data_IF_992471715148
#
_entry.id   IF_992471715148
#
_cell.length_a   1.000
_cell.length_b   1.000
_cell.length_c   1.000
_cell.angle_alpha   90.00
_cell.angle_beta   90.00
_cell.angle_gamma   90.00
#
_symmetry.space_group_name_H-M   'P 1'
#
loop_
_entity.id
_entity.type
_entity.pdbx_description
1 polymer ?
#
# COMPACT_ATOMS: atom_id res chain seq x y z
N UNK A 1 3.15 -36.74 13.90
CA UNK A 1 3.04 -35.33 14.64
C UNK A 1 2.25 -34.85 13.93
N UNK A 2 1.05 -34.28 14.03
CA UNK A 2 0.28 -33.41 13.16
C UNK A 2 0.89 -31.99 13.36
N UNK A 3 1.80 -31.51 12.38
CA UNK A 3 2.04 -30.21 11.97
C UNK A 3 0.75 -29.22 11.60
N UNK A 4 0.60 -28.22 12.13
CA UNK A 4 0.18 -27.19 11.43
C UNK A 4 0.89 -26.18 10.71
N UNK A 5 0.34 -25.38 9.48
CA UNK A 5 1.11 -24.52 8.87
C UNK A 5 -0.11 -23.29 9.12
N UNK A 6 0.77 -21.90 9.53
CA UNK A 6 -0.07 -20.74 8.72
C UNK A 6 -0.06 -20.15 7.65
N UNK A 7 -1.28 -20.24 6.89
CA UNK A 7 -1.60 -19.30 5.55
C UNK A 7 -1.36 -17.94 5.99
N UNK A 8 -1.23 -16.89 5.35
CA UNK A 8 -1.40 -15.36 5.22
C UNK A 8 -2.20 -15.36 3.73
N UNK A 9 -3.81 -15.17 4.15
CA UNK A 9 -4.62 -14.85 2.69
C UNK A 9 -4.91 -13.41 2.72
N UNK A 10 -4.63 -12.66 1.71
CA UNK A 10 -5.22 -11.05 1.60
C UNK A 10 -6.13 -11.02 0.74
N UNK A 11 -7.39 -10.35 1.14
CA UNK A 11 -8.48 -10.30 -0.02
C UNK A 11 -8.55 -8.43 0.03
N UNK A 12 -9.24 -7.96 -0.37
CA UNK A 12 -9.40 -6.62 -0.96
C UNK A 12 -9.13 -5.69 0.72
N UNK A 13 -9.92 -6.08 1.34
CA UNK A 13 -9.47 -5.34 2.54
C UNK A 13 -9.69 -5.72 4.12
N UNK A 14 -8.93 -6.96 3.37
CA UNK A 14 -8.56 -7.66 5.35
C UNK A 14 -7.30 -8.96 4.45
N UNK A 15 -6.57 -8.58 5.64
CA UNK A 15 -5.50 -9.89 6.58
C UNK A 15 -6.37 -11.04 6.88
N UNK A 16 -6.74 -12.18 6.64
CA UNK A 16 -6.68 -12.95 7.47
C UNK A 16 -5.73 -14.37 7.69
N UNK A 17 -5.48 -14.79 8.60
CA UNK A 17 -4.69 -16.20 8.87
C UNK A 17 -5.30 -17.70 8.91
N UNK A 18 -5.17 -18.05 8.09
CA UNK A 18 -5.44 -19.47 7.83
C UNK A 18 -4.40 -20.57 8.43
N UNK A 19 -5.32 -21.35 8.90
CA UNK A 19 -4.35 -22.07 9.74
C UNK A 19 -4.79 -23.92 9.13
N UNK A 20 -3.91 -24.22 8.66
CA UNK A 20 -3.28 -25.73 7.82
C UNK A 20 -3.57 -27.21 9.22
N UNK A 21 -4.36 -27.94 9.45
CA UNK A 21 -4.14 -29.03 10.16
C UNK A 21 -3.70 -30.43 9.37
N UNK A 22 -2.84 -31.16 10.18
CA UNK A 22 -3.01 -32.86 9.46
C UNK A 22 -2.33 -33.09 8.17
N UNK A 23 -2.55 -33.83 6.98
CA UNK A 23 -2.25 -34.22 6.21
C UNK A 23 -2.36 -32.77 5.00
N UNK A 24 -3.08 -32.02 4.85
CA UNK A 24 -3.04 -30.48 4.38
C UNK A 24 -1.78 -29.79 4.89
N UNK A 25 -1.95 -30.08 5.81
CA UNK A 25 -0.42 -28.99 6.49
C UNK A 25 0.75 -29.47 5.69
N UNK A 26 0.77 -30.84 5.94
CA UNK A 26 2.30 -31.64 5.13
C UNK A 26 2.38 -31.40 3.41
N UNK A 27 0.83 -31.38 2.90
CA UNK A 27 0.75 -31.12 1.44
C UNK A 27 1.15 -29.37 0.89
N UNK A 28 0.56 -28.90 1.95
CA UNK A 28 1.30 -27.04 1.73
C UNK A 28 3.04 -26.63 1.30
N UNK A 29 3.59 -27.49 2.29
CA UNK A 29 4.59 -27.58 2.20
C UNK A 29 5.37 -28.29 0.92
N UNK A 30 4.78 -29.35 0.14
CA UNK A 30 5.07 -29.62 -1.64
C UNK A 30 4.65 -28.39 -2.57
N UNK A 31 4.17 -27.34 -2.50
CA UNK A 31 3.62 -26.38 -3.05
C UNK A 31 3.97 -25.05 -2.76
N UNK A 32 4.53 -25.18 -1.71
CA UNK A 32 5.05 -23.45 -1.77
C UNK A 32 6.25 -23.06 -2.65
N UNK A 33 6.58 -23.48 -3.61
CA UNK A 33 7.51 -22.96 -4.30
C UNK A 33 6.92 -22.15 -5.83
N UNK A 34 5.41 -21.55 -5.51
CA UNK A 34 4.37 -21.26 -6.66
C UNK A 34 3.70 -20.65 -5.69
N UNK A 35 4.02 -19.08 -5.41
CA UNK A 35 2.72 -18.05 -5.15
C UNK A 35 2.31 -17.76 -5.85
N UNK A 36 0.79 -18.85 -5.73
CA UNK A 36 -0.37 -18.75 -6.85
C UNK A 36 -1.82 -18.46 -5.95
N UNK A 37 -2.78 -17.93 -6.34
CA UNK A 37 -3.86 -17.79 -5.67
C UNK A 37 -5.05 -18.76 -5.61
N UNK A 38 -5.34 -18.91 -4.56
CA UNK A 38 -6.06 -20.30 -3.96
C UNK A 38 -7.47 -19.71 -3.56
N UNK A 39 -8.42 -19.97 -4.35
CA UNK A 39 -10.11 -20.29 -3.48
C UNK A 39 -10.17 -21.34 -2.23
N UNK A 40 -10.75 -20.73 -1.26
CA UNK A 40 -10.96 -21.88 -0.42
C UNK A 40 -12.29 -21.32 0.30
N UNK A 41 -13.43 -22.63 0.65
CA UNK A 41 -14.11 -22.22 1.47
C UNK A 41 -14.15 -22.68 3.02
N UNK A 42 -13.80 -21.76 3.83
CA UNK A 42 -13.65 -22.50 5.33
C UNK A 42 -14.17 -21.58 5.89
N UNK A 43 -14.68 -22.38 6.99
CA UNK A 43 -15.94 -22.04 8.22
C UNK A 43 -15.21 -21.12 8.73
N UNK A 44 -15.81 -19.63 9.54
CA UNK A 44 -15.85 -18.86 9.68
C UNK A 44 -15.58 -19.38 11.52
N UNK A 45 -14.20 -18.94 12.18
CA UNK A 45 -14.14 -19.70 13.36
C UNK A 45 -14.98 -17.79 14.38
N UNK A 46 -15.19 -18.41 15.37
CA UNK A 46 -16.04 -17.09 16.11
C UNK A 46 -14.99 -16.38 16.67
N UNK A 47 -14.15 -15.78 16.19
CA UNK A 47 -12.95 -14.38 16.52
C UNK A 47 -12.30 -14.21 15.28
N UNK A 48 -13.34 -12.89 14.77
CA UNK A 48 -12.36 -12.36 13.71
C UNK A 48 -11.01 -12.43 13.15
N UNK A 49 -10.61 -12.66 12.12
CA UNK A 49 -9.16 -13.49 11.38
C UNK A 49 -8.69 -14.25 11.62
N UNK A 50 -9.22 -15.11 11.96
CA UNK A 50 -8.33 -16.75 11.89
C UNK A 50 -9.64 -17.05 11.00
N UNK A 51 -8.90 -18.04 10.22
CA UNK A 51 -9.89 -19.49 9.15
C UNK A 51 -9.35 -20.83 9.57
N UNK A 52 -10.07 -21.52 9.88
CA UNK A 52 -9.47 -22.99 10.12
C UNK A 52 -10.11 -24.00 9.29
N UNK A 53 -9.35 -24.75 8.63
CA UNK A 53 -10.07 -26.17 7.67
C UNK A 53 -10.29 -27.24 8.80
N UNK A 54 -12.27 -27.24 8.33
CA UNK A 54 -12.50 -28.40 8.95
C UNK A 54 -12.34 -29.38 7.76
N UNK A 55 -12.93 -31.06 8.12
CA UNK A 55 -12.58 -32.15 7.40
C UNK A 55 -13.52 -32.12 5.89
N UNK A 56 -14.36 -31.17 6.21
CA UNK A 56 -15.13 -30.44 4.60
C UNK A 56 -14.82 -29.14 3.76
N UNK A 57 -13.89 -28.85 4.55
CA UNK A 57 -13.73 -27.59 3.68
C UNK A 57 -12.31 -27.79 2.38
N UNK A 58 -12.52 -27.32 1.63
CA UNK A 58 -11.49 -27.81 -0.01
C UNK A 58 -10.93 -26.43 -0.32
N UNK A 59 -9.93 -26.55 -0.95
CA UNK A 59 -8.72 -25.32 -0.90
C UNK A 59 -8.17 -25.98 -3.01
N UNK A 60 -8.51 -24.98 -3.86
CA UNK A 60 -8.15 -25.49 -4.94
C UNK A 60 -7.26 -23.92 -4.99
N UNK A 61 -6.31 -24.79 -5.65
CA UNK A 61 -5.31 -24.03 -5.91
C UNK A 61 -4.49 -23.22 -7.60
N UNK A 62 -5.04 -22.36 -7.88
CA UNK A 62 -5.05 -21.87 -8.81
C UNK A 62 -6.49 -22.28 -9.64
N UNK A 63 -7.40 -21.99 -9.25
CA UNK A 63 -8.79 -22.56 -9.36
C UNK A 63 -8.58 -21.92 -11.16
N UNK A 64 -9.40 -22.71 -12.27
CA UNK A 64 -9.65 -21.79 -13.45
C UNK A 64 -10.92 -20.79 -13.50
N UNK A 65 -11.24 -20.15 -12.41
CA UNK A 65 -11.84 -19.26 -12.62
C UNK A 65 -11.99 -17.85 -12.99
N UNK A 66 -12.68 -16.98 -13.58
CA UNK A 66 -12.49 -16.19 -14.78
C UNK A 66 -11.59 -14.73 -14.19
N UNK A 67 -11.60 -14.88 -12.63
CA UNK A 67 -10.89 -13.61 -12.18
C UNK A 67 -9.57 -14.12 -11.42
N UNK A 68 -8.78 -14.95 -12.06
CA UNK A 68 -7.66 -15.43 -11.78
C UNK A 68 -6.82 -14.52 -11.91
N UNK A 69 -6.44 -13.94 -12.92
CA UNK A 69 -5.58 -12.88 -13.70
C UNK A 69 -5.51 -11.75 -12.70
N UNK A 70 -6.67 -11.35 -12.46
CA UNK A 70 -7.07 -10.33 -11.60
C UNK A 70 -6.59 -10.41 -10.23
N UNK A 71 -7.05 -11.44 -9.50
CA UNK A 71 -6.05 -12.00 -8.40
C UNK A 71 -4.59 -12.15 -8.19
N UNK A 72 -4.11 -12.70 -9.69
CA UNK A 72 -2.53 -12.68 -9.77
C UNK A 72 -1.60 -11.46 -9.80
N UNK A 73 -2.64 -10.61 -10.65
CA UNK A 73 -1.61 -9.72 -10.92
C UNK A 73 -2.09 -8.53 -9.10
N UNK A 74 -2.84 -8.71 -8.54
CA UNK A 74 -2.79 -8.09 -7.11
C UNK A 74 -2.04 -8.63 -6.14
N UNK A 75 -1.74 -9.78 -6.17
CA UNK A 75 -0.98 -10.90 -5.42
C UNK A 75 1.01 -10.26 -5.80
N UNK A 76 1.01 -9.86 -7.21
CA UNK A 76 2.34 -9.52 -7.78
C UNK A 76 2.16 -8.24 -7.02
N UNK A 77 1.28 -6.94 -7.74
CA UNK A 77 1.17 -5.89 -6.61
C UNK A 77 1.58 -6.05 -5.20
N UNK A 78 0.82 -6.70 -4.69
CA UNK A 78 1.09 -6.45 -3.11
C UNK A 78 2.69 -7.22 -2.69
N UNK A 79 3.05 -8.44 -3.45
CA UNK A 79 4.67 -8.53 -3.27
C UNK A 79 4.97 -6.98 -3.44
N UNK A 80 5.34 -6.51 -4.58
CA UNK A 80 5.99 -5.39 -5.16
C UNK A 80 5.73 -4.23 -3.96
N UNK A 81 4.57 -4.18 -3.53
CA UNK A 81 4.34 -3.16 -2.28
C UNK A 81 5.27 -3.75 -1.16
N UNK A 82 5.71 -5.00 -0.54
CA UNK A 82 6.42 -5.44 0.50
C UNK A 82 7.71 -5.20 0.00
N UNK A 83 8.03 -5.77 -0.89
CA UNK A 83 9.32 -5.55 -1.57
C UNK A 83 9.92 -4.17 -1.85
N UNK A 84 9.36 -3.05 -2.11
CA UNK A 84 9.46 -1.70 -2.74
C UNK A 84 9.24 -1.15 -1.39
N UNK A 85 10.29 -0.95 -0.53
CA UNK A 85 10.22 0.16 0.41
C UNK A 85 10.35 1.36 0.14
N UNK A 86 9.06 2.32 0.26
CA UNK A 86 9.17 3.48 -0.35
C UNK A 86 10.16 4.19 -1.45
N UNK A 87 9.27 3.57 -2.92
CA UNK A 87 10.42 3.82 -3.79
C UNK A 87 10.03 5.13 -4.26
N UNK A 88 11.08 5.30 -5.39
CA UNK A 88 11.38 7.03 -5.91
C UNK A 88 10.09 7.21 -6.32
N UNK A 89 9.45 8.07 -6.58
CA UNK A 89 8.51 8.85 -7.34
C UNK A 89 9.10 9.11 -8.36
N UNK A 90 8.16 8.17 -9.16
CA UNK A 90 8.30 8.42 -10.85
C UNK A 90 7.79 9.79 -11.49
N UNK A 91 8.63 10.53 -11.45
CA UNK A 91 8.25 12.30 -11.67
C UNK A 91 8.12 12.16 -13.52
N UNK A 92 9.33 11.69 -14.17
CA UNK A 92 9.10 11.08 -15.63
C UNK A 92 7.88 10.60 -16.53
N UNK A 93 6.51 10.05 -15.77
CA UNK A 93 5.75 9.38 -16.07
C UNK A 93 4.17 9.95 -15.99
N UNK A 94 4.87 11.27 -14.63
CA UNK A 94 3.19 11.63 -14.51
C UNK A 94 3.73 13.10 -14.98
N UNK A 95 2.71 13.73 -15.76
CA UNK A 95 2.67 15.12 -16.16
C UNK A 95 1.47 16.19 -15.21
N UNK A 96 1.83 16.69 -14.16
CA UNK A 96 0.52 17.58 -13.44
C UNK A 96 -0.07 18.57 -14.35
N UNK A 97 1.14 19.20 -15.15
CA UNK A 97 0.18 19.95 -16.36
C UNK A 97 -0.38 19.70 -17.48
N UNK A 98 -0.35 18.25 -17.82
CA UNK A 98 -1.53 18.06 -18.50
C UNK A 98 -2.70 17.67 -17.94
N UNK A 99 -2.82 17.57 -16.94
CA UNK A 99 -3.83 16.88 -16.34
C UNK A 99 -4.36 18.08 -15.64
N UNK A 100 -3.70 19.08 -15.48
CA UNK A 100 -4.41 20.60 -14.65
C UNK A 100 -4.97 21.54 -15.98
N UNK A 101 -4.13 21.59 -17.14
CA UNK A 101 -4.41 22.24 -18.15
C UNK A 101 -5.32 21.43 -19.01
N UNK A 102 -5.67 20.51 -19.00
CA UNK A 102 -7.03 19.55 -19.64
C UNK A 102 -8.37 20.47 -19.30
N UNK A 103 -8.94 20.65 -20.71
CA UNK A 103 -10.34 21.19 -20.49
C UNK A 103 -11.40 19.92 -20.02
N UNK A 104 -10.92 18.62 -20.15
CA UNK A 104 -12.07 18.27 -19.53
C UNK A 104 -11.33 17.27 -17.72
N UNK A 105 -11.75 17.87 -16.38
CA UNK A 105 -10.97 17.40 -15.16
C UNK A 105 -12.22 16.46 -14.92
N UNK A 106 -11.60 15.20 -15.25
CA UNK A 106 -12.21 13.80 -14.73
C UNK A 106 -12.21 13.26 -13.69
N UNK A 107 -12.77 13.46 -12.61
CA UNK A 107 -12.74 13.38 -10.98
C UNK A 107 -13.56 11.62 -10.96
N UNK A 108 -12.65 10.89 -10.95
CA UNK A 108 -12.69 9.63 -10.44
C UNK A 108 -12.93 8.88 -9.36
N UNK A 109 -13.93 7.95 -8.69
CA UNK A 109 -13.70 6.83 -7.00
C UNK A 109 -12.45 6.00 -7.19
N UNK A 110 -12.15 5.20 -6.43
CA UNK A 110 -11.68 4.36 -5.89
C UNK A 110 -11.95 2.79 -6.55
N UNK A 111 -13.39 3.11 -6.33
CA UNK A 111 -13.82 1.53 -7.33
C UNK A 111 -14.21 1.73 -8.79
N UNK A 112 -14.07 2.93 -9.46
CA UNK A 112 -13.86 3.15 -10.69
C UNK A 112 -12.11 3.34 -11.26
N UNK A 113 -11.58 3.53 -10.19
CA UNK A 113 -10.39 3.05 -10.48
C UNK A 113 -10.25 1.62 -10.64
N UNK A 114 -10.49 0.83 -9.72
CA UNK A 114 -10.43 -0.46 -9.50
C UNK A 114 -10.91 -1.04 -10.84
N UNK A 115 -11.79 -0.52 -11.14
CA UNK A 115 -12.58 -0.91 -12.92
C UNK A 115 -11.80 -0.75 -14.14
N UNK A 116 -11.16 0.11 -13.98
CA UNK A 116 -10.12 0.55 -15.32
C UNK A 116 -8.68 -0.40 -15.09
N UNK A 117 -7.85 -0.17 -13.51
CA UNK A 117 -7.08 -1.06 -13.78
C UNK A 117 -7.40 -2.85 -14.10
N UNK A 118 -8.55 -3.21 -13.92
CA UNK A 118 -8.85 -5.30 -14.40
C UNK A 118 -8.83 -4.89 -15.71
N UNK A 119 -9.78 -3.81 -16.59
CA UNK A 119 -10.08 -3.67 -17.65
C UNK A 119 -9.00 -3.57 -18.71
N UNK A 120 -8.22 -2.60 -18.38
CA UNK A 120 -6.80 -1.96 -18.99
C UNK A 120 -5.60 -2.19 -18.32
N UNK A 121 -5.04 -3.67 -17.67
CA UNK A 121 -4.16 -3.12 -16.70
C UNK A 121 -2.46 -3.37 -17.27
N UNK A 122 -2.24 -3.13 -18.57
CA UNK A 122 -1.49 -2.44 -19.00
C UNK A 122 -1.15 -0.63 -19.31
N UNK A 123 -2.67 0.14 -19.37
CA UNK A 123 -2.67 1.56 -19.36
C UNK A 123 -2.12 2.06 -18.46
N UNK A 124 -1.54 3.36 -18.29
CA UNK A 124 -1.39 4.39 -17.76
C UNK A 124 -2.38 5.39 -17.57
N UNK A 125 -2.72 5.35 -16.00
CA UNK A 125 -3.94 6.31 -16.11
C UNK A 125 -3.32 7.86 -15.07
N UNK A 126 -4.28 9.08 -15.47
CA UNK A 126 -4.15 10.30 -14.89
C UNK A 126 -5.39 10.96 -14.53
N UNK A 127 -5.33 11.78 -13.38
CA UNK A 127 -7.01 12.06 -13.21
C UNK A 127 -7.20 12.96 -11.12
N UNK A 128 -8.38 13.33 -11.19
CA UNK A 128 -8.60 13.63 -10.04
C UNK A 128 -9.35 12.39 -9.27
N UNK A 129 -8.65 12.34 -7.98
CA UNK A 129 -9.50 11.75 -6.51
C UNK A 129 -9.76 12.83 -5.57
N UNK A 130 -11.10 12.59 -4.99
CA UNK A 130 -11.57 12.96 -3.85
C UNK A 130 -11.69 11.99 -2.35
N UNK A 131 -10.37 12.25 -1.47
CA UNK A 131 -10.08 10.96 -0.81
C UNK A 131 -10.61 12.28 0.82
N UNK A 132 -11.38 11.55 1.76
CA UNK A 132 -11.27 11.40 3.23
C UNK A 132 -10.08 10.95 3.97
N UNK A 133 -9.70 11.62 4.60
CA UNK A 133 -8.37 11.06 5.12
C UNK A 133 -8.90 10.36 6.55
N UNK A 134 -8.94 9.43 7.01
CA UNK A 134 -9.57 9.25 8.34
C UNK A 134 -8.61 8.77 9.46
N UNK A 135 -7.27 8.64 8.63
CA UNK A 135 -6.62 8.00 9.73
C UNK A 135 -4.52 8.74 9.69
N UNK A 136 -4.12 9.09 9.77
CA UNK A 136 -2.78 9.60 9.70
C UNK A 136 -1.97 9.21 11.07
N UNK A 137 -0.92 8.15 11.04
CA UNK A 137 -0.11 7.79 11.48
C UNK A 137 1.82 8.38 11.68
N UNK A 138 0.98 9.61 11.61
CA UNK A 138 2.49 10.85 11.97
C UNK A 138 3.24 10.46 13.04
N UNK A 139 2.48 10.67 14.90
CA UNK A 139 3.15 10.61 15.66
C UNK A 139 3.29 9.01 16.03
N UNK A 140 2.85 8.43 15.66
CA UNK A 140 3.45 7.17 15.63
C UNK A 140 4.48 6.73 14.90
N UNK A 141 4.67 7.02 13.75
CA UNK A 141 6.17 7.19 13.03
C UNK A 141 6.97 7.77 13.66
N UNK A 142 6.81 9.05 14.16
CA UNK A 142 8.21 9.66 15.12
C UNK A 142 8.49 8.64 16.33
N UNK A 143 7.45 8.38 17.37
CA UNK A 143 7.77 7.68 17.88
C UNK A 143 8.72 6.35 17.79
N UNK A 144 8.27 5.32 16.67
CA UNK A 144 9.04 4.27 16.34
C UNK A 144 10.66 4.78 15.51
N UNK A 145 10.46 5.94 15.29
CA UNK A 145 11.69 6.03 14.48
C UNK A 145 11.75 5.33 13.24
N UNK A 146 10.64 5.83 12.43
CA UNK A 146 10.30 5.31 11.22
C UNK A 146 9.50 6.60 10.38
N UNK A 147 9.71 7.91 11.10
CA UNK A 147 9.37 9.22 9.83
C UNK A 147 9.63 9.15 8.29
N UNK A 148 10.86 8.26 8.20
CA UNK A 148 11.52 8.90 7.42
C UNK A 148 11.95 7.09 6.89
N UNK A 149 12.10 6.93 5.34
CA UNK A 149 11.93 5.53 5.15
C UNK A 149 13.15 5.71 3.21
N UNK A 150 13.33 4.60 3.41
CA UNK A 150 14.08 4.46 2.06
C UNK A 150 14.67 3.13 1.91
N UNK A 151 15.33 2.67 0.79
CA UNK A 151 15.55 1.31 0.48
C UNK A 151 17.02 1.14 0.40
N UNK A 152 17.66 0.05 0.98
CA UNK A 152 19.48 -0.01 0.50
C UNK A 152 19.12 -1.36 0.84
N UNK A 153 19.97 -1.98 -0.33
CA UNK A 153 20.62 -3.49 -0.02
C UNK A 153 19.36 -4.83 0.37
N UNK A 154 18.05 -4.14 -0.36
CA UNK A 154 16.95 -4.88 -0.22
C UNK A 154 16.37 -4.94 1.07
N UNK A 155 16.45 -3.76 1.72
CA UNK A 155 16.15 -3.96 3.36
C UNK A 155 15.80 -2.15 3.14
N UNK A 156 14.78 -2.07 3.76
CA UNK A 156 14.07 -1.04 4.15
C UNK A 156 14.84 -0.17 5.36
N UNK A 157 15.11 0.92 5.36
CA UNK A 157 16.42 1.71 6.06
C UNK A 157 15.16 2.65 6.86
N UNK A 158 15.31 3.12 8.30
CA UNK A 158 14.05 3.93 8.85
C UNK A 158 14.73 4.85 9.99
N UNK A 159 14.32 6.00 9.78
CA UNK A 159 14.97 6.94 10.53
C UNK A 159 14.18 8.44 10.84
N UNK A 160 14.08 8.96 11.92
CA UNK A 160 13.86 10.65 12.07
C UNK A 160 14.70 11.01 11.37
N UNK A 161 15.34 11.03 10.25
CA UNK A 161 16.66 12.11 9.52
C UNK A 161 16.13 12.09 8.26
N UNK A 162 17.27 13.13 7.45
CA UNK A 162 16.91 12.73 6.13
C UNK A 162 17.91 12.01 5.63
N UNK A 163 18.96 11.43 6.13
CA UNK A 163 20.19 10.99 5.64
C UNK A 163 19.97 9.95 7.14
N UNK A 164 20.62 8.37 6.78
CA UNK A 164 21.19 7.47 7.45
C UNK A 164 21.92 6.07 6.62
N UNK A 165 22.65 5.83 7.74
CA UNK A 165 23.76 4.85 7.45
C UNK A 165 23.07 3.18 7.29
N UNK A 166 23.31 2.58 6.50
CA UNK A 166 23.07 1.21 6.16
C UNK A 166 23.31 0.58 6.71
N UNK A 167 23.18 -0.50 7.70
CA UNK A 167 23.98 -1.46 8.53
C UNK A 167 24.80 -2.51 7.59
N UNK A 168 24.05 -2.64 6.80
CA UNK A 168 24.67 -3.34 5.20
C UNK A 168 26.15 -3.75 4.99
N UNK A 169 26.09 -2.07 3.82
CA UNK A 169 27.09 -1.57 3.33
C UNK A 169 27.66 -0.26 4.10
N UNK A 170 27.18 0.28 5.42
CA UNK A 170 27.83 1.20 5.77
C UNK A 170 27.85 2.72 4.69
N UNK A 171 27.17 2.60 4.16
CA UNK A 171 26.82 3.77 2.99
C UNK A 171 25.56 5.13 3.69
N UNK A 172 25.93 5.99 3.13
CA UNK A 172 24.34 6.90 3.46
C UNK A 172 23.63 6.80 2.68
N UNK A 173 22.08 6.97 2.73
CA UNK A 173 21.22 6.56 1.74
C UNK A 173 20.40 8.01 2.26
N UNK A 174 19.82 9.08 1.57
CA UNK A 174 18.91 10.01 1.46
C UNK A 174 17.65 8.95 1.97
N UNK A 175 16.80 9.40 2.95
CA UNK A 175 15.84 8.93 3.40
C UNK A 175 14.55 9.95 3.25
N UNK A 176 13.60 9.34 2.42
CA UNK A 176 12.38 10.72 2.43
C UNK A 176 10.94 10.23 3.16
N UNK A 177 9.62 11.28 3.21
CA UNK A 177 8.74 10.69 4.07
C UNK A 177 8.09 9.50 3.95
N UNK A 178 7.96 8.69 5.17
CA UNK A 178 7.31 7.42 5.16
C UNK A 178 5.68 7.25 4.50
N UNK A 179 5.89 6.93 3.60
CA UNK A 179 3.91 6.29 2.64
C UNK A 179 3.40 6.20 4.05
N UNK A 180 3.90 5.42 4.81
CA UNK A 180 2.90 4.82 6.44
C UNK A 180 2.54 5.75 6.77
N UNK A 181 2.69 7.13 6.82
CA UNK A 181 2.49 8.44 7.39
C UNK A 181 0.97 8.42 7.35
N UNK A 182 0.80 8.34 5.59
CA UNK A 182 -1.28 8.44 5.52
C UNK A 182 -1.45 7.16 5.71
N UNK A 183 -2.08 6.94 6.70
CA UNK A 183 -2.81 5.93 7.38
C UNK A 183 -3.93 5.65 5.94
N UNK A 184 -5.08 5.34 6.96
CA UNK A 184 -6.40 5.14 5.63
C UNK A 184 -6.72 6.29 4.72
N UNK A 185 -6.92 6.06 3.79
CA UNK A 185 -7.87 7.07 3.37
C UNK A 185 -8.83 6.06 2.74
N UNK A 186 -10.36 7.11 2.56
CA UNK A 186 -11.18 6.61 1.89
C UNK A 186 -12.48 7.53 1.17
N UNK A 187 -12.84 7.16 -0.04
CA UNK A 187 -14.07 7.68 -0.83
C UNK A 187 -15.24 7.32 -0.55
N UNK A 188 -16.39 7.42 -1.05
CA UNK A 188 -17.75 6.82 -1.28
C UNK A 188 -17.79 5.42 -1.30
N UNK A 189 -16.61 4.88 -2.34
CA UNK A 189 -17.31 3.33 -2.59
C UNK A 189 -15.54 2.39 -2.35
N UNK A 190 -14.88 2.96 -1.83
CA UNK A 190 -13.59 2.38 -1.28
C UNK A 190 -12.90 2.79 0.05
N UNK A 191 -11.80 2.24 0.34
CA UNK A 191 -10.73 2.25 1.18
C UNK A 191 -9.50 2.00 0.72
N UNK A 192 -8.82 2.60 0.97
CA UNK A 192 -6.89 2.69 0.38
C UNK A 192 -6.52 2.37 1.68
N UNK A 193 -5.61 1.39 2.15
CA UNK A 193 -4.62 1.44 3.25
C UNK A 193 -3.53 2.26 3.29
N UNK A 194 -2.98 1.95 4.55
CA UNK A 194 -1.71 2.95 4.37
C UNK A 194 -0.22 2.24 3.64
N UNK A 195 0.20 3.39 2.94
CA UNK A 195 1.31 2.74 2.10
C UNK A 195 0.96 2.03 0.58
N UNK A 196 -0.69 2.51 0.45
CA UNK A 196 -1.48 2.17 -0.43
C UNK A 196 -1.24 3.31 -1.54
N UNK A 197 -0.99 4.46 -0.80
CA UNK A 197 -0.54 5.58 -2.12
C UNK A 197 1.07 6.02 -2.17
N UNK A 198 1.50 6.37 -2.98
CA UNK A 198 3.26 6.83 -2.87
C UNK A 198 2.73 8.30 -3.87
N UNK A 199 2.98 9.34 -2.26
CA UNK A 199 3.33 10.74 -2.73
C UNK A 199 4.95 11.37 -3.23
N UNK A 200 4.39 12.24 -3.73
CA UNK A 200 5.73 13.10 -4.44
C UNK A 200 6.11 14.16 -3.23
N UNK A 201 7.21 14.31 -3.27
CA UNK A 201 7.76 15.26 -2.54
C UNK A 201 7.05 16.49 -2.26
N UNK A 202 6.50 17.04 -3.31
CA UNK A 202 5.34 18.09 -3.90
C UNK A 202 4.09 17.83 -2.84
N UNK A 203 3.44 16.53 -3.32
CA UNK A 203 2.21 16.69 -2.84
C UNK A 203 2.45 16.11 -1.05
N UNK A 204 3.56 15.70 -0.73
CA UNK A 204 3.89 15.50 0.82
C UNK A 204 4.01 17.10 1.20
N UNK A 205 4.67 18.04 0.65
CA UNK A 205 4.81 19.64 1.30
C UNK A 205 3.30 20.29 0.90
N UNK A 206 2.17 19.81 -0.03
CA UNK A 206 0.75 20.34 0.24
C UNK A 206 0.25 19.95 1.53
N UNK A 207 0.46 18.64 1.53
CA UNK A 207 -0.32 17.56 2.55
C UNK A 207 -0.33 18.23 4.26
N UNK A 208 1.03 18.44 4.38
CA UNK A 208 1.79 18.60 5.62
C UNK A 208 1.59 20.05 5.62
N UNK A 209 1.76 20.86 4.82
CA UNK A 209 2.00 22.18 4.81
C UNK A 209 3.44 23.03 5.03
N UNK A 210 4.29 21.50 4.85
CA UNK A 210 5.65 21.89 5.53
C UNK A 210 6.82 20.83 5.47
N UNK A 211 8.01 21.17 5.06
CA UNK A 211 9.10 19.83 4.47
C UNK A 211 9.52 19.06 5.19
N UNK A 212 9.86 17.95 5.19
CA UNK A 212 10.69 17.02 6.28
C UNK A 212 11.35 17.58 7.32
N UNK A 213 12.25 18.14 6.93
CA UNK A 213 12.89 19.11 7.74
C UNK A 213 12.32 19.70 8.95
N UNK A 214 11.85 20.70 8.27
CA UNK A 214 10.80 21.39 9.26
C UNK A 214 9.99 20.72 10.24
N UNK A 215 9.64 19.06 9.83
CA UNK A 215 8.83 18.18 11.19
C UNK A 215 9.75 17.64 11.47
N UNK A 216 11.40 16.99 11.28
CA UNK A 216 12.17 16.82 12.58
C UNK A 216 12.35 17.56 13.61
N UNK A 217 12.41 19.01 13.47
CA UNK A 217 12.47 20.03 14.47
C UNK A 217 11.22 20.30 15.08
N UNK A 218 10.26 19.45 14.97
CA UNK A 218 8.84 19.61 15.98
C UNK A 218 9.15 18.47 16.83
N UNK A 219 8.68 18.64 17.93
CA UNK A 219 8.23 17.81 19.33
C UNK A 219 7.07 16.88 18.51
N UNK A 220 6.62 15.25 19.68
CA UNK A 220 5.42 15.08 19.50
C UNK A 220 4.34 15.66 19.78
N UNK A 221 4.23 16.94 20.64
CA UNK A 221 3.35 17.96 20.19
C UNK A 221 2.85 18.78 19.33
N UNK A 222 3.91 19.18 18.33
CA UNK A 222 3.52 19.62 17.57
C UNK A 222 3.21 18.45 15.99
N UNK A 223 3.66 17.40 16.18
CA UNK A 223 3.19 16.53 14.76
C UNK A 223 1.92 16.34 15.62
N UNK A 224 1.37 15.45 16.44
CA UNK A 224 0.06 15.46 16.88
C UNK A 224 -0.92 16.68 16.49
N UNK A 225 -0.91 17.92 16.65
CA UNK A 225 -1.16 18.96 16.29
C UNK A 225 -1.57 18.72 14.74
N UNK A 226 -0.82 18.59 13.76
CA UNK A 226 -0.81 18.80 12.29
C UNK A 226 -1.54 17.51 11.94
N UNK A 227 -1.45 16.21 12.75
CA UNK A 227 -2.02 15.07 12.59
C UNK A 227 -3.41 14.94 13.21
N UNK A 228 -4.00 15.96 13.52
CA UNK A 228 -5.14 16.29 14.68
C UNK A 228 -5.80 17.21 13.33
N UNK A 229 -5.26 17.82 13.07
CA UNK A 229 -5.89 18.79 11.97
C UNK A 229 -6.11 18.17 9.96
N UNK A 230 -5.45 17.32 10.07
CA UNK A 230 -5.37 16.32 8.75
C UNK A 230 -6.61 15.24 8.78
N UNK A 231 -6.81 14.71 10.22
CA UNK A 231 -7.87 13.61 10.24
C UNK A 231 -8.99 14.44 9.83
N UNK A 232 -9.91 13.33 9.41
CA UNK A 232 -11.49 13.62 8.33
C UNK A 232 -10.99 14.93 7.68
N UNK A 233 -10.11 15.54 7.01
CA UNK A 233 -10.09 16.03 5.81
C UNK A 233 -10.45 15.97 4.25
N UNK A 234 -11.06 16.30 3.89
CA UNK A 234 -11.49 15.87 2.52
C UNK A 234 -10.27 16.56 1.59
N UNK A 235 -9.62 16.18 0.54
CA UNK A 235 -8.57 16.43 -0.39
C UNK A 235 -9.08 16.15 -1.66
N UNK A 236 -8.89 17.15 -2.69
CA UNK A 236 -8.65 16.34 -4.29
C UNK A 236 -7.47 16.55 -4.54
N UNK A 237 -7.29 15.10 -4.51
CA UNK A 237 -5.90 14.85 -5.57
C UNK A 237 -5.45 14.59 -6.71
N UNK A 238 -4.33 14.99 -7.41
CA UNK A 238 -3.74 14.63 -8.81
C UNK A 238 -3.39 13.48 -8.71
N UNK A 239 -3.84 12.49 -9.09
CA UNK A 239 -3.23 10.62 -9.31
C UNK A 239 -3.04 10.40 -10.91
N UNK A 240 -1.71 9.71 -10.71
CA UNK A 240 -1.36 9.25 -11.75
C UNK A 240 -1.41 7.63 -11.29
N UNK A 241 -1.37 6.44 -12.14
CA UNK A 241 -1.49 4.49 -11.77
C UNK A 241 -0.04 4.10 -13.08
N UNK A 242 0.45 3.21 -12.60
CA UNK A 242 0.76 3.06 -14.02
C UNK A 242 0.70 1.13 -13.51
N UNK A 243 1.02 0.23 -14.30
CA UNK A 243 1.34 -0.99 -14.20
C UNK A 243 2.61 -1.65 -14.40
N UNK A 244 3.26 -0.39 -14.10
CA UNK A 244 4.72 -0.78 -14.23
C UNK A 244 5.49 -0.73 -12.91
N UNK A 245 5.06 -2.22 -11.97
CA UNK A 245 5.92 -2.44 -10.66
C UNK A 245 7.05 -2.26 -10.10
N UNK A 246 7.98 -1.85 -10.96
CA UNK A 246 9.21 -1.60 -10.97
C UNK A 246 9.59 -0.27 -10.29
N UNK A 247 8.34 0.59 -11.31
CA UNK A 247 8.59 2.50 -10.94
C UNK A 247 7.48 2.40 -9.62
N UNK A 248 6.22 2.01 -9.51
CA UNK A 248 5.55 2.83 -8.76
C UNK A 248 5.07 1.64 -7.76
N UNK A 249 5.51 0.03 -7.79
CA UNK A 249 5.03 -0.55 -7.17
C UNK A 249 3.19 -1.17 -6.99
N UNK A 250 2.81 -0.57 -8.27
CA UNK A 250 1.39 -0.78 -8.02
C UNK A 250 0.51 0.35 -7.28
N UNK A 251 1.15 1.33 -6.71
CA UNK A 251 0.26 1.80 -6.27
C UNK A 251 0.26 3.07 -6.70
N UNK A 252 -0.83 3.94 -6.22
CA UNK A 252 -1.38 5.13 -6.77
C UNK A 252 -0.47 5.91 -6.45
N UNK A 253 -0.01 6.84 -7.25
CA UNK A 253 0.25 7.47 -7.33
C UNK A 253 0.49 9.27 -7.26
N UNK A 254 0.37 10.11 -6.03
CA UNK A 254 -0.36 11.39 -5.72
C UNK A 254 0.70 12.29 -6.06
N UNK A 255 0.77 13.01 -7.40
CA UNK A 255 1.27 13.98 -7.70
C UNK A 255 1.48 15.32 -7.09
N UNK A 256 -0.11 15.58 -6.18
CA UNK A 256 -0.34 17.11 -5.88
C UNK A 256 -1.59 16.85 -5.04
N UNK A 257 -1.52 17.67 -3.85
CA UNK A 257 -3.16 18.06 -3.57
C UNK A 257 -3.49 19.24 -3.66
N UNK A 258 -5.23 19.18 -3.82
CA UNK A 258 -6.12 20.54 -4.42
C UNK A 258 -6.31 20.90 -3.13
N UNK A 259 -6.44 22.02 -2.11
CA UNK A 259 -7.23 22.47 -1.07
C UNK A 259 -8.14 23.48 -2.36
#
# INVERSE_FOLDING_TARGET
>A
MSGSVNLQIYDDIAKVTLTLRGGAAQAAYVTTAANGCAAARPMPAMRQTHLTFTASSTMDIKAPIPDTHGLDNRAARHQSREEATNPAFPEDLFSYDTVSSSPARCLYTIAELDEFIRAAPTATFQGYLSLLIVEVNLVDCFNRHTLLSGACCHAPVHANALTATCKRCNEQVSLRLNPLILGQVVDETAAIEAGGLLLSDRAWRDFLGRGPEALLDLDAGGLKQIADRLVFCRLTTVFGWTPDQSRAGGRICVMRFRS
#
